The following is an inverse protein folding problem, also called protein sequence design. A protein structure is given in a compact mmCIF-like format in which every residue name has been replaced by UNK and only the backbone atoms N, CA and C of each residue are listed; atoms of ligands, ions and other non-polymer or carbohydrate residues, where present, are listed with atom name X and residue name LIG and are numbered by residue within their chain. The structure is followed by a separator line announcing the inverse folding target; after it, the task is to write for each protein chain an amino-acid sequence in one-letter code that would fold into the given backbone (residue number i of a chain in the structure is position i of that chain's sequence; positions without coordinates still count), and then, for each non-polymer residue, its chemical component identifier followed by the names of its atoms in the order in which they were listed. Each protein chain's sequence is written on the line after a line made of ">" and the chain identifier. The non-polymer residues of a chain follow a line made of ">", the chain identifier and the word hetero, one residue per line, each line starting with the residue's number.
data_IF_716511387278
#
_entry.id   IF_716511387278
#
_cell.length_a   1.000
_cell.length_b   1.000
_cell.length_c   1.000
_cell.angle_alpha   90.00
_cell.angle_beta   90.00
_cell.angle_gamma   90.00
#
_symmetry.space_group_name_H-M   'P 1'
#
loop_
_entity.id
_entity.type
_entity.pdbx_description
1 polymer ?
#
# COMPACT_ATOMS: atom_id res chain seq x y z
N UNK A 1 8.99 10.65 -8.44
CA UNK A 1 8.79 9.03 -8.45
C UNK A 1 8.00 8.53 -9.03
N UNK A 2 7.97 7.23 -9.13
CA UNK A 2 6.82 6.37 -9.85
C UNK A 2 6.37 5.72 -9.10
N UNK A 3 5.65 5.22 -9.31
CA UNK A 3 4.72 3.85 -8.51
C UNK A 3 5.83 2.70 -8.27
N UNK A 4 6.58 2.34 -9.03
CA UNK A 4 7.49 1.36 -9.13
C UNK A 4 8.64 1.84 -7.65
N UNK A 5 8.77 2.59 -7.53
CA UNK A 5 9.55 3.39 -6.61
C UNK A 5 8.88 3.16 -5.36
N UNK A 6 7.86 3.22 -5.21
CA UNK A 6 6.49 2.97 -3.86
C UNK A 6 6.77 1.87 -3.11
N UNK A 7 6.27 0.67 -4.28
CA UNK A 7 6.25 -0.59 -3.83
C UNK A 7 7.90 -0.83 -3.70
N UNK A 8 8.77 -0.87 -4.14
CA UNK A 8 10.38 -1.12 -4.54
C UNK A 8 10.54 -0.71 -2.50
N UNK A 9 10.91 1.14 -2.65
CA UNK A 9 10.88 0.98 -1.06
C UNK A 9 9.83 0.69 -0.29
N UNK A 10 9.08 0.66 -0.34
CA UNK A 10 8.11 0.38 0.21
C UNK A 10 7.31 1.80 1.19
N UNK A 11 7.43 2.64 0.49
CA UNK A 11 7.75 4.32 1.21
C UNK A 11 6.15 4.73 1.43
N UNK A 12 5.55 3.82 2.26
CA UNK A 12 3.72 4.16 1.99
C UNK A 12 3.39 4.97 3.35
N UNK A 13 4.02 5.01 4.53
CA UNK A 13 3.88 6.40 5.34
C UNK A 13 4.23 7.68 4.96
N UNK A 14 5.01 7.56 4.29
CA UNK A 14 5.53 8.99 3.28
C UNK A 14 4.53 9.26 2.30
N UNK A 15 4.09 8.16 1.74
CA UNK A 15 3.16 8.60 0.71
C UNK A 15 1.88 8.95 1.20
N UNK A 16 1.75 8.50 2.37
CA UNK A 16 0.73 8.76 2.93
C UNK A 16 -0.28 9.84 3.81
N UNK A 17 1.18 10.40 4.43
CA UNK A 17 1.78 11.42 5.15
C UNK A 17 1.31 12.77 4.34
N UNK A 18 1.81 12.86 3.38
CA UNK A 18 2.76 13.75 2.53
C UNK A 18 1.32 13.90 1.31
N UNK A 19 0.18 12.87 1.10
CA UNK A 19 -0.74 12.69 0.04
C UNK A 19 -1.45 14.19 0.05
N UNK A 20 -1.19 14.74 -1.17
CA UNK A 20 -2.15 15.89 -1.01
C UNK A 20 -1.70 17.44 -0.86
N UNK A 21 0.20 17.05 -0.39
CA UNK A 21 0.95 18.08 -0.49
C UNK A 21 1.37 18.41 -1.36
N UNK A 22 1.87 19.63 -2.35
CA UNK A 22 2.47 20.18 -3.56
C UNK A 22 3.74 19.27 -3.75
N UNK A 23 4.71 19.14 -2.55
CA UNK A 23 5.91 18.58 -2.18
C UNK A 23 5.92 17.27 -2.14
N UNK A 24 4.67 16.25 -2.37
CA UNK A 24 4.83 15.00 -2.58
C UNK A 24 5.65 14.00 -3.41
N UNK A 25 6.58 13.44 -2.68
CA UNK A 25 7.54 12.61 -3.27
C UNK A 25 6.58 12.17 -4.47
N UNK A 26 5.65 11.23 -4.00
CA UNK A 26 4.60 10.42 -4.92
C UNK A 26 3.36 11.18 -5.25
N UNK A 27 3.15 12.57 -6.25
CA UNK A 27 2.18 13.10 -6.69
C UNK A 27 1.61 12.56 -7.47
N UNK A 28 2.24 11.44 -8.34
CA UNK A 28 2.02 11.28 -9.79
C UNK A 28 0.93 9.70 -9.62
N UNK A 29 1.39 9.23 -7.98
CA UNK A 29 0.94 7.97 -8.04
C UNK A 29 -0.50 7.81 -7.98
N UNK A 30 -1.48 7.03 -8.57
CA UNK A 30 -2.78 7.55 -8.16
C UNK A 30 -2.84 6.46 -7.51
N UNK A 31 -3.45 6.68 -5.96
CA UNK A 31 -4.05 5.67 -5.15
C UNK A 31 -5.12 4.30 -5.22
N UNK A 32 -5.75 5.07 -6.31
CA UNK A 32 -7.05 4.02 -6.71
C UNK A 32 -5.84 2.50 -7.50
N UNK A 33 -4.91 3.16 -8.22
CA UNK A 33 -3.65 1.79 -9.22
C UNK A 33 -2.92 1.44 -7.68
N UNK A 34 -2.55 1.82 -6.91
CA UNK A 34 -1.82 1.22 -5.51
C UNK A 34 -2.68 0.65 -4.72
N UNK A 35 -3.99 0.87 -4.39
CA UNK A 35 -4.98 0.36 -3.95
C UNK A 35 -5.17 -1.56 -4.52
N UNK A 36 -5.47 -1.11 -6.10
CA UNK A 36 -5.28 -2.42 -6.66
C UNK A 36 -4.63 -3.32 -6.48
N UNK A 37 -3.44 -2.95 -6.82
CA UNK A 37 -1.97 -3.40 -6.33
C UNK A 37 -1.74 -4.14 -5.60
N UNK A 38 -2.02 -3.54 -4.38
CA UNK A 38 -1.89 -3.70 -2.73
C UNK A 38 -3.13 -5.13 -2.80
N UNK A 39 -4.34 -4.97 -3.13
CA UNK A 39 -5.37 -5.93 -2.78
C UNK A 39 -4.64 -7.20 -3.72
N UNK A 40 -4.33 -7.17 -4.76
CA UNK A 40 -3.65 -8.12 -5.79
C UNK A 40 -2.39 -8.75 -5.01
N UNK A 41 -1.56 -7.56 -4.16
CA UNK A 41 -0.22 -8.83 -3.50
C UNK A 41 -1.09 -9.49 -2.33
N UNK A 42 -2.30 -8.35 -1.78
CA UNK A 42 -2.55 -9.52 -0.18
C UNK A 42 -3.17 -10.85 -1.16
N UNK A 43 -4.15 -10.71 -1.89
CA UNK A 43 -4.45 -12.36 -2.25
C UNK A 43 -3.66 -13.21 -2.55
N UNK A 44 -2.50 -13.28 -3.65
CA UNK A 44 -1.30 -13.85 -3.60
C UNK A 44 -1.06 -14.43 -2.50
N UNK A 45 -0.54 -13.48 -1.48
CA UNK A 45 0.49 -13.88 -0.01
C UNK A 45 -0.84 -14.43 0.69
N UNK A 46 -2.27 -14.85 0.77
CA UNK A 46 -3.31 -15.44 1.44
C UNK A 46 -2.90 -16.77 0.60
N UNK A 47 -2.70 -17.24 -0.85
CA UNK A 47 -2.83 -18.37 -1.33
C UNK A 47 -1.47 -19.05 -1.00
N UNK A 48 -0.38 -18.41 -0.66
CA UNK A 48 0.77 -18.90 0.27
C UNK A 48 1.05 -19.13 1.88
N UNK A 49 -0.36 -18.82 2.70
CA UNK A 49 -0.84 -18.67 3.99
C UNK A 49 -0.27 -20.08 4.75
N UNK A 50 -0.28 -21.14 4.04
CA UNK A 50 -0.25 -22.16 4.46
C UNK A 50 1.41 -22.68 5.26
N UNK A 51 2.28 -22.15 4.56
CA UNK A 51 4.05 -22.18 4.96
C UNK A 51 4.47 -20.89 5.78
N UNK A 52 3.47 -20.00 5.45
CA UNK A 52 4.22 -18.64 6.26
C UNK A 52 4.16 -18.19 7.52
N UNK A 53 3.03 -19.08 8.15
CA UNK A 53 3.10 -18.99 9.69
C UNK A 53 4.36 -19.35 10.45
N UNK A 54 5.39 -19.71 9.71
CA UNK A 54 6.70 -19.67 10.43
C UNK A 54 7.65 -18.33 9.98
N UNK A 55 7.06 -17.62 9.16
CA UNK A 55 8.09 -16.27 9.16
C UNK A 55 7.68 -14.91 9.04
N UNK A 56 8.10 -14.21 10.48
CA UNK A 56 8.13 -13.08 11.30
C UNK A 56 7.82 -12.12 10.23
N UNK A 57 9.20 -11.73 9.22
CA UNK A 57 9.13 -10.83 8.29
C UNK A 57 7.73 -10.85 7.57
N UNK A 58 6.99 -12.01 6.99
CA UNK A 58 6.10 -12.11 6.16
C UNK A 58 5.29 -11.62 6.35
N UNK A 59 4.40 -11.93 7.96
CA UNK A 59 3.37 -11.33 8.40
C UNK A 59 3.41 -9.85 9.38
N UNK A 60 4.72 -9.04 9.41
CA UNK A 60 4.49 -7.71 9.35
C UNK A 60 4.42 -7.13 8.26
N UNK A 61 4.94 -7.35 7.00
CA UNK A 61 4.46 -7.09 5.82
C UNK A 61 3.28 -7.48 5.36
N UNK A 62 2.47 -8.32 5.73
CA UNK A 62 0.89 -8.53 5.46
C UNK A 62 0.67 -7.36 6.19
N UNK A 63 0.60 -7.17 7.28
CA UNK A 63 -0.10 -6.14 8.40
C UNK A 63 0.17 -4.53 7.86
N UNK A 64 1.03 -4.10 6.91
CA UNK A 64 1.34 -3.37 6.50
C UNK A 64 0.74 -2.87 5.22
N UNK A 65 0.10 -3.76 4.35
CA UNK A 65 -0.28 -3.90 3.25
C UNK A 65 -2.09 -3.53 3.87
N UNK A 66 -2.27 -4.76 4.63
CA UNK A 66 -3.85 -4.61 5.54
C UNK A 66 -4.14 -2.95 5.94
N UNK A 67 -3.06 -2.47 6.48
CA UNK A 67 -3.26 -1.41 7.28
C UNK A 67 -3.16 -0.27 6.23
N UNK A 68 -2.21 -0.24 4.98
CA UNK A 68 -2.59 0.81 3.88
C UNK A 68 -3.52 0.76 3.06
N UNK A 69 -3.68 -0.90 2.87
CA UNK A 69 -5.17 -0.52 1.72
C UNK A 69 -6.16 -0.33 2.72
N UNK A 70 -6.79 0.06 4.43
CA UNK A 70 -7.17 0.99 4.24
C UNK A 70 -7.79 2.27 4.30
N UNK A 71 -6.32 2.16 4.86
CA UNK A 71 -5.80 3.86 4.48
C UNK A 71 -6.02 4.36 3.08
N UNK A 72 -5.88 4.11 2.70
CA UNK A 72 -5.73 4.61 0.86
C UNK A 72 -7.59 4.01 0.40
N UNK A 73 -8.47 3.18 0.69
CA UNK A 73 -9.85 3.37 0.75
C UNK A 73 -10.54 4.74 1.34
N UNK A 74 -10.61 4.51 3.08
CA UNK A 74 -11.03 5.92 3.26
C UNK A 74 -10.55 7.10 2.70
N UNK A 75 -8.63 7.21 2.15
CA UNK A 75 -8.51 8.45 1.35
C UNK A 75 -8.98 9.12 0.47
N UNK A 76 -9.10 7.55 -0.40
CA UNK A 76 -9.71 7.87 -1.79
C UNK A 76 -11.68 8.16 -1.96
N UNK A 77 -12.13 7.69 -0.65
CA UNK A 77 -13.41 7.99 -0.40
C UNK A 77 -13.60 9.19 0.12
N UNK A 78 -12.99 9.77 0.61
CA UNK A 78 -12.69 11.38 0.77
C UNK A 78 -12.57 12.12 0.17
N UNK A 79 -11.76 11.72 -0.90
CA UNK A 79 -11.17 13.07 -2.10
C UNK A 79 -12.88 12.60 -3.03
N UNK A 80 -13.10 11.79 -3.03
CA UNK A 80 -14.22 11.49 -4.07
C UNK A 80 -16.09 12.23 -3.39
N UNK A 81 -15.93 13.05 -2.75
CA UNK A 81 -17.40 13.33 -1.94
C UNK A 81 -17.09 15.07 -2.23
#
# INVERSE_FOLDING_TARGET
>A
MTLLDLFTQWDWSTYLADYGRPTCKYLRVNPHTALALLEKMKDTSRKNNVFAQFRKNERDKQKLIDTVVKQLRNLISAHQS
#
